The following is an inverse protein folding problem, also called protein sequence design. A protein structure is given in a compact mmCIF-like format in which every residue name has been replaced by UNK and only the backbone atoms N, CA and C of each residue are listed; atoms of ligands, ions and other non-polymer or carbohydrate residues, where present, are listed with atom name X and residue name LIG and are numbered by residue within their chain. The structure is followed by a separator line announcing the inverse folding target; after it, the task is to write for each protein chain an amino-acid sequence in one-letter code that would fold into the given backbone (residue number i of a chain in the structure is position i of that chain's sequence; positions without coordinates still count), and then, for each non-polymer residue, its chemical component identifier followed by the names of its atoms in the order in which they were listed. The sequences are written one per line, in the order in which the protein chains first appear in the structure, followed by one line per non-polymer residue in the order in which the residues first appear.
data_IF_636263399832
#
_entry.id   IF_636263399832
#
_cell.length_a   1.000
_cell.length_b   1.000
_cell.length_c   1.000
_cell.angle_alpha   90.00
_cell.angle_beta   90.00
_cell.angle_gamma   90.00
#
_symmetry.space_group_name_H-M   'P 1'
#
loop_
_entity.id
_entity.type
_entity.pdbx_description
1 polymer ?
#
# COMPACT_ATOMS: atom_id res chain seq x y z
N UNK A 1 -16.77 -21.85 15.71
CA UNK A 1 -15.81 -22.47 14.67
C UNK A 1 -14.26 -21.89 14.69
N UNK A 2 -13.47 -23.10 14.79
CA UNK A 2 -11.84 -22.69 14.74
C UNK A 2 -11.14 -23.03 13.41
N UNK A 3 -9.89 -22.54 13.27
CA UNK A 3 -8.92 -23.36 12.11
C UNK A 3 -7.87 -23.72 13.16
N UNK A 4 -7.04 -24.90 12.76
CA UNK A 4 -5.55 -25.16 13.13
C UNK A 4 -4.78 -25.17 12.52
N UNK A 5 -3.87 -24.22 13.17
CA UNK A 5 -2.59 -23.94 11.89
C UNK A 5 -1.65 -23.89 12.51
N UNK A 6 -0.89 -24.75 11.95
CA UNK A 6 0.66 -25.48 13.19
C UNK A 6 0.78 -25.75 14.39
N UNK A 7 -0.75 -26.44 14.80
CA UNK A 7 -0.63 -26.68 16.11
C UNK A 7 -1.76 -25.85 16.96
N UNK A 8 -1.75 -24.50 16.35
CA UNK A 8 -2.65 -23.15 17.47
C UNK A 8 -4.22 -23.16 16.58
N UNK A 9 -4.76 -23.21 17.85
CA UNK A 9 -5.82 -22.69 17.90
C UNK A 9 -6.47 -21.36 17.13
N UNK A 10 -7.25 -21.12 15.71
CA UNK A 10 -7.49 -19.86 15.26
C UNK A 10 -9.37 -19.35 15.92
N UNK A 11 -9.79 -19.18 16.65
CA UNK A 11 -11.00 -18.58 16.57
C UNK A 11 -11.70 -17.78 14.97
N UNK A 12 -12.48 -18.65 14.71
CA UNK A 12 -13.32 -18.07 13.02
C UNK A 12 -14.77 -17.46 13.80
N UNK A 13 -15.06 -16.57 13.11
CA UNK A 13 -16.65 -15.95 13.39
C UNK A 13 -17.03 -16.00 11.99
N UNK A 14 -18.18 -15.38 12.09
CA UNK A 14 -19.01 -15.54 10.61
C UNK A 14 -20.04 -14.73 11.10
N UNK A 15 -19.61 -13.57 10.95
CA UNK A 15 -20.09 -12.50 11.37
C UNK A 15 -19.73 -10.84 9.97
N UNK A 16 -20.71 -10.39 9.73
CA UNK A 16 -20.41 -9.46 8.24
C UNK A 16 -20.63 -8.18 8.87
N UNK A 17 -21.18 -7.76 10.63
CA UNK A 17 -21.18 -6.95 10.79
C UNK A 17 -19.98 -6.63 11.84
N UNK A 18 -18.93 -5.54 12.07
CA UNK A 18 -17.79 -6.02 12.72
C UNK A 18 -18.19 -5.67 14.35
N UNK A 19 -19.61 -4.76 15.00
CA UNK A 19 -19.52 -4.86 15.63
C UNK A 19 -20.17 -5.60 16.46
N UNK A 20 -20.50 -7.11 16.03
CA UNK A 20 -21.04 -7.86 16.58
C UNK A 20 -19.88 -9.19 16.59
N UNK A 21 -18.77 -9.27 16.03
CA UNK A 21 -17.21 -10.01 16.82
C UNK A 21 -17.06 -9.47 17.78
N UNK A 22 -16.58 -10.73 18.73
CA UNK A 22 -16.58 -10.53 19.85
C UNK A 22 -14.89 -10.64 19.93
N UNK A 23 -14.20 -10.21 19.91
CA UNK A 23 -12.58 -9.45 20.03
C UNK A 23 -12.16 -9.84 21.18
N UNK A 24 -13.01 -9.18 22.30
CA UNK A 24 -12.24 -9.32 23.73
C UNK A 24 -12.51 -10.88 24.04
N UNK A 25 -13.29 -11.67 23.48
CA UNK A 25 -13.64 -13.28 24.11
C UNK A 25 -12.24 -13.86 23.84
N UNK A 26 -11.73 -13.65 22.53
CA UNK A 26 -10.92 -14.52 22.18
C UNK A 26 -9.68 -13.77 22.61
N UNK A 27 -9.08 -12.68 23.17
CA UNK A 27 -8.13 -11.87 23.71
C UNK A 27 -7.29 -10.85 22.47
N UNK A 28 -7.94 -10.80 21.27
CA UNK A 28 -7.73 -10.16 20.25
C UNK A 28 -7.88 -8.17 20.63
N UNK A 29 -6.38 -7.90 20.85
CA UNK A 29 -6.51 -6.54 21.15
C UNK A 29 -6.25 -5.80 19.33
N UNK A 30 -5.48 -6.40 18.68
CA UNK A 30 -4.94 -5.78 17.45
C UNK A 30 -5.52 -6.16 16.34
N UNK A 31 -6.57 -5.24 15.56
CA UNK A 31 -7.15 -5.75 14.31
C UNK A 31 -6.97 -5.71 12.96
N UNK A 32 -6.53 -6.38 12.35
CA UNK A 32 -5.94 -5.99 10.82
C UNK A 32 -7.21 -6.14 10.41
N UNK A 33 -7.81 -5.06 9.59
CA UNK A 33 -9.06 -4.61 8.94
C UNK A 33 -8.90 -4.92 7.26
N UNK A 34 -8.89 -5.80 6.69
CA UNK A 34 -8.10 -6.21 5.78
C UNK A 34 -9.56 -6.67 4.76
N UNK A 35 -11.22 -6.50 5.13
CA UNK A 35 -11.80 -6.71 3.85
C UNK A 35 -12.15 -5.71 2.75
N UNK A 36 -11.83 -4.52 2.94
CA UNK A 36 -11.86 -3.62 2.35
C UNK A 36 -13.19 -2.84 2.37
N UNK A 37 -14.29 -2.96 3.12
CA UNK A 37 -15.77 -2.79 3.63
C UNK A 37 -15.47 -1.50 4.61
N UNK A 38 -14.85 -1.74 5.70
CA UNK A 38 -14.39 -1.16 6.68
C UNK A 38 -13.32 0.47 6.59
N UNK A 39 -13.22 0.80 5.40
CA UNK A 39 -11.96 1.75 5.39
C UNK A 39 -12.52 3.47 5.73
N UNK A 40 -13.01 3.27 7.16
CA UNK A 40 -12.99 4.80 7.07
C UNK A 40 -13.21 5.03 8.91
N UNK A 41 -12.96 6.05 9.26
CA UNK A 41 -12.53 6.23 10.95
C UNK A 41 -13.81 5.46 11.25
N UNK A 42 -14.95 6.15 11.16
CA UNK A 42 -16.49 5.54 11.52
C UNK A 42 -16.41 3.98 11.38
N UNK A 43 -16.43 3.70 10.15
CA UNK A 43 -16.74 2.02 9.66
C UNK A 43 -15.96 1.47 11.04
N UNK A 44 -14.36 1.73 10.78
CA UNK A 44 -13.47 0.88 11.63
C UNK A 44 -13.67 0.39 13.16
N UNK A 45 -13.89 1.74 13.43
CA UNK A 45 -14.57 1.99 14.89
C UNK A 45 -15.26 0.81 15.47
N UNK A 46 -16.35 0.59 14.70
CA UNK A 46 -16.83 -0.89 14.77
C UNK A 46 -16.46 -2.05 15.95
N UNK A 47 -15.66 -2.08 14.80
CA UNK A 47 -14.63 -3.42 15.48
C UNK A 47 -14.12 -2.76 17.47
N UNK A 48 -13.86 -1.70 17.48
CA UNK A 48 -13.66 -1.24 18.71
C UNK A 48 -15.46 -1.79 20.17
N UNK A 49 -16.35 -1.55 19.60
CA UNK A 49 -17.41 -2.31 20.25
C UNK A 49 -17.34 -3.83 20.75
N UNK A 50 -16.96 -4.49 19.84
CA UNK A 50 -16.24 -5.84 20.29
C UNK A 50 -14.88 -6.16 21.14
N UNK A 51 -14.35 -5.21 21.07
CA UNK A 51 -13.34 -4.83 22.30
C UNK A 51 -11.70 -4.96 22.23
N UNK A 52 -11.88 -4.65 20.51
CA UNK A 52 -10.49 -4.18 20.17
C UNK A 52 -10.01 -2.80 20.59
N UNK A 53 -8.67 -3.11 20.76
CA UNK A 53 -7.86 -1.98 21.20
C UNK A 53 -7.13 -1.01 19.87
N UNK A 54 -7.19 -1.59 19.02
CA UNK A 54 -5.99 -0.71 17.48
C UNK A 54 -6.86 -1.82 16.50
N UNK A 55 -7.25 -0.72 16.01
CA UNK A 55 -7.64 -1.19 14.29
C UNK A 55 -6.62 -0.35 13.33
N UNK A 56 -6.14 -1.64 12.36
CA UNK A 56 -4.86 -1.20 11.41
C UNK A 56 -5.73 -1.74 9.81
N UNK A 57 -6.44 -0.71 9.39
CA UNK A 57 -6.57 -0.98 8.01
C UNK A 57 -5.62 -1.30 7.42
N UNK A 58 -5.50 -2.27 6.24
CA UNK A 58 -4.49 -2.67 4.96
C UNK A 58 -4.74 -2.22 3.76
N UNK A 59 -5.81 -1.04 3.87
CA UNK A 59 -5.92 -0.20 2.45
C UNK A 59 -6.20 1.71 2.76
N UNK A 60 -5.82 2.08 1.66
CA UNK A 60 -6.32 3.62 2.24
C UNK A 60 -6.97 3.66 2.66
N UNK A 61 -7.12 4.32 3.51
CA UNK A 61 -8.66 5.08 4.30
C UNK A 61 -9.01 6.19 3.31
N UNK A 62 -10.56 5.96 3.10
CA UNK A 62 -11.56 6.61 1.85
C UNK A 62 -12.04 7.90 2.96
N UNK A 63 -11.27 8.66 4.29
CA UNK A 63 -12.08 9.72 4.66
C UNK A 63 -10.34 10.67 4.58
N UNK A 64 -10.51 11.81 5.27
CA UNK A 64 -9.55 12.20 5.32
C UNK A 64 -9.06 12.23 6.53
N UNK A 65 -9.43 11.94 7.92
CA UNK A 65 -9.28 11.75 9.14
C UNK A 65 -8.48 10.95 9.23
N UNK A 66 -8.61 9.66 9.43
CA UNK A 66 -7.83 8.67 9.53
C UNK A 66 -6.67 8.71 8.69
N UNK A 67 -5.31 8.41 9.92
CA UNK A 67 -3.81 8.72 9.86
C UNK A 67 -3.78 7.68 9.09
N UNK A 68 -2.68 7.86 7.77
CA UNK A 68 -1.91 7.46 7.66
C UNK A 68 -0.57 6.96 7.16
N UNK A 69 0.27 5.87 7.71
CA UNK A 69 1.52 5.65 7.56
C UNK A 69 1.74 4.94 6.71
N UNK A 70 3.03 5.10 6.07
CA UNK A 70 3.82 4.11 5.59
C UNK A 70 5.43 4.18 5.97
N UNK A 71 5.89 3.08 6.63
CA UNK A 71 6.99 2.45 7.34
C UNK A 71 8.14 3.43 6.67
N UNK A 72 8.99 3.81 7.19
CA UNK A 72 10.33 3.95 6.43
C UNK A 72 9.93 5.96 6.03
N UNK A 73 9.20 6.63 6.16
CA UNK A 73 8.66 7.60 5.59
C UNK A 73 7.92 8.74 6.40
N UNK A 74 6.43 8.52 6.92
CA UNK A 74 6.34 8.97 8.25
C UNK A 74 5.90 8.44 9.60
N UNK A 75 6.03 7.08 9.70
CA UNK A 75 5.69 6.27 11.14
C UNK A 75 6.32 6.78 12.22
N UNK A 76 7.12 7.58 12.45
CA UNK A 76 7.44 8.52 13.89
C UNK A 76 6.42 9.51 14.40
N UNK A 77 5.61 9.93 13.37
CA UNK A 77 4.66 10.75 13.71
C UNK A 77 3.17 10.12 14.45
N UNK A 78 3.29 8.74 14.54
CA UNK A 78 2.54 7.61 15.06
C UNK A 78 2.19 8.09 16.71
N UNK A 79 1.16 8.25 17.56
CA UNK A 79 1.15 8.42 18.72
C UNK A 79 0.36 7.33 19.34
N UNK A 80 0.16 6.58 20.40
CA UNK A 80 -0.47 5.75 21.06
C UNK A 80 -1.72 5.71 21.32
N UNK A 81 -2.11 7.37 21.19
CA UNK A 81 -3.77 7.54 21.20
C UNK A 81 -4.31 7.80 20.16
N UNK A 82 -3.63 7.13 18.77
CA UNK A 82 -4.64 6.67 17.39
C UNK A 82 -4.35 5.46 17.37
N UNK A 83 -5.75 4.94 17.89
CA UNK A 83 -6.57 3.80 17.93
C UNK A 83 -7.21 2.90 16.58
N UNK A 84 -7.68 3.82 15.23
CA UNK A 84 -7.71 3.50 13.95
C UNK A 84 -6.31 4.41 13.21
N UNK A 85 -5.79 3.29 12.41
CA UNK A 85 -4.75 3.91 11.36
C UNK A 85 -4.71 3.16 10.24
N UNK A 86 -4.23 3.61 9.21
CA UNK A 86 -4.22 3.31 8.00
C UNK A 86 -2.61 2.67 7.39
N UNK A 87 -2.68 1.62 6.79
CA UNK A 87 -1.18 1.55 6.54
C UNK A 87 -1.05 1.59 4.96
N UNK A 88 -1.98 2.47 4.30
CA UNK A 88 -2.31 2.86 2.74
C UNK A 88 -1.88 1.96 1.95
N UNK A 89 -1.92 1.70 0.86
CA UNK A 89 -1.96 1.01 -0.39
C UNK A 89 -0.51 -0.06 -0.22
N UNK A 90 -0.08 -1.27 -1.02
CA UNK A 90 0.73 -1.56 -1.51
C UNK A 90 1.79 -0.81 -2.50
N UNK A 91 0.92 -0.32 -3.28
CA UNK A 91 1.54 0.68 -4.37
C UNK A 91 2.18 1.86 -3.70
N UNK A 92 1.75 2.71 -2.99
CA UNK A 92 2.03 3.92 -2.10
C UNK A 92 3.48 3.54 -1.18
N UNK A 93 3.00 2.14 -0.38
CA UNK A 93 4.26 1.58 0.12
C UNK A 93 5.28 1.44 -0.33
N UNK A 94 4.98 1.07 -1.61
CA UNK A 94 6.62 1.20 -2.84
C UNK A 94 7.15 2.49 -2.86
N UNK A 95 5.95 3.45 -3.97
CA UNK A 95 6.00 4.46 -4.18
C UNK A 95 6.98 5.68 -2.97
N UNK A 96 6.09 5.90 -1.68
CA UNK A 96 6.43 6.79 -1.10
C UNK A 96 7.93 6.86 -0.60
N UNK A 97 8.41 5.52 0.04
CA UNK A 97 9.90 5.62 -0.07
C UNK A 97 11.04 6.22 -0.89
N UNK A 98 10.88 5.84 -2.23
CA UNK A 98 11.28 6.18 -3.10
C UNK A 98 11.45 7.59 -3.37
N UNK A 99 10.13 7.71 -3.60
CA UNK A 99 10.17 9.36 -3.61
C UNK A 99 10.41 10.67 -2.32
N UNK A 100 10.48 9.74 -1.43
CA UNK A 100 10.92 10.92 -0.40
C UNK A 100 12.74 10.26 -0.73
N UNK A 101 13.28 9.41 -0.84
CA UNK A 101 14.61 9.47 -1.13
C UNK A 101 14.82 10.91 -2.02
N UNK A 102 14.52 10.48 -3.20
CA UNK A 102 14.60 11.55 -4.08
C UNK A 102 14.09 12.61 -4.16
N UNK A 103 13.55 13.18 -3.40
CA UNK A 103 12.39 14.70 -2.85
C UNK A 103 13.72 14.94 -1.44
N UNK A 104 14.35 14.57 -0.59
CA UNK A 104 15.24 14.77 0.27
C UNK A 104 16.57 14.95 -0.22
N UNK A 105 16.80 14.42 -1.63
CA UNK A 105 18.30 14.71 -1.95
C UNK A 105 18.55 16.11 -3.11
N UNK A 106 17.05 15.88 -3.94
CA UNK A 106 17.21 16.75 -5.05
C UNK A 106 16.08 17.51 -5.04
N UNK A 107 14.99 17.29 -4.06
CA UNK A 107 13.55 18.31 -4.24
C UNK A 107 12.71 17.81 -5.47
N UNK A 108 11.39 17.44 -5.70
CA UNK A 108 10.42 17.33 -6.42
C UNK A 108 9.73 18.39 -6.90
N UNK A 109 9.94 18.86 -7.93
CA UNK A 109 8.40 20.37 -8.75
C UNK A 109 7.74 19.36 -8.97
N UNK A 110 7.20 18.42 -9.61
CA UNK A 110 6.24 17.58 -10.13
C UNK A 110 6.75 15.89 -10.23
N UNK A 111 5.68 15.13 -10.07
CA UNK A 111 5.78 13.85 -10.54
C UNK A 111 5.09 12.73 -11.29
N UNK A 112 4.83 12.30 -12.33
CA UNK A 112 3.83 11.05 -12.59
C UNK A 112 4.51 9.61 -12.59
N UNK A 113 3.71 9.01 -11.62
CA UNK A 113 4.04 7.54 -11.52
C UNK A 113 2.81 6.59 -12.88
N UNK A 114 3.71 5.58 -12.83
CA UNK A 114 3.10 4.32 -13.39
C UNK A 114 3.44 3.28 -13.03
N UNK A 115 2.36 2.47 -12.29
CA UNK A 115 2.05 1.23 -11.62
C UNK A 115 1.59 0.03 -12.92
N UNK A 116 2.88 -0.80 -13.54
CA UNK A 116 2.47 -2.21 -13.71
C UNK A 116 2.15 -3.19 -12.77
N UNK A 117 1.09 -3.36 -12.45
CA UNK A 117 0.23 -4.28 -11.16
C UNK A 117 -0.17 -5.50 -11.42
N UNK A 118 0.34 -6.42 -10.69
CA UNK A 118 0.00 -7.50 -10.65
C UNK A 118 -1.89 -8.10 -10.54
N UNK A 119 -2.41 -9.06 -11.13
CA UNK A 119 -3.64 -9.28 -11.08
C UNK A 119 -4.04 -9.72 -9.21
N UNK A 120 -5.33 -8.84 -8.93
CA UNK A 120 -5.82 -9.17 -7.81
C UNK A 120 -7.29 -9.21 -7.70
N UNK A 121 -7.86 -9.90 -6.72
CA UNK A 121 -9.04 -10.44 -6.50
C UNK A 121 -10.47 -9.92 -7.55
N UNK A 122 -10.18 -8.60 -7.30
CA UNK A 122 -11.19 -7.17 -8.52
C UNK A 122 -11.26 -7.48 -9.80
N UNK A 123 -9.84 -8.18 -10.10
CA UNK A 123 -10.03 -8.80 -11.76
C UNK A 123 -11.13 -10.13 -11.60
N UNK A 124 -11.20 -9.95 -12.81
CA UNK A 124 -11.86 -11.23 -13.20
C UNK A 124 -11.02 -12.29 -14.34
N UNK A 125 -11.25 -13.49 -13.62
CA UNK A 125 -10.53 -14.52 -14.31
C UNK A 125 -10.93 -14.68 -16.24
N UNK A 126 -12.08 -14.79 -16.05
CA UNK A 126 -12.48 -14.67 -17.57
C UNK A 126 -13.35 -13.27 -17.38
N UNK A 127 -13.77 -12.91 -19.06
CA UNK A 127 -14.54 -11.99 -19.13
C UNK A 127 -16.03 -11.63 -18.48
N UNK A 128 -16.21 -11.08 -17.94
CA UNK A 128 -18.03 -11.12 -16.80
C UNK A 128 -18.49 -9.74 -16.37
N UNK A 129 -19.26 -10.05 -15.69
CA UNK A 129 -20.21 -8.53 -15.71
C UNK A 129 -19.60 -7.54 -14.77
N UNK A 130 -19.34 -6.51 -14.89
CA UNK A 130 -18.96 -5.47 -13.84
C UNK A 130 -19.60 -4.12 -13.94
N UNK A 131 -19.43 -3.54 -12.70
CA UNK A 131 -20.26 -2.59 -12.59
C UNK A 131 -20.16 -1.44 -13.53
N UNK A 132 -20.03 -0.30 -13.28
CA UNK A 132 -19.42 1.20 -13.46
C UNK A 132 -18.16 1.31 -14.73
N UNK A 133 -17.51 0.71 -14.33
CA UNK A 133 -15.96 0.48 -14.73
C UNK A 133 -15.94 -1.21 -15.90
N UNK A 134 -16.31 -0.72 -16.69
CA UNK A 134 -16.19 -1.84 -17.22
C UNK A 134 -14.94 -2.50 -17.59
N UNK A 135 -13.78 -2.06 -17.41
CA UNK A 135 -12.40 -2.70 -17.78
C UNK A 135 -12.01 -3.71 -16.35
N UNK A 136 -13.01 -3.58 -15.69
CA UNK A 136 -12.57 -4.47 -14.58
C UNK A 136 -13.38 -6.00 -14.67
N UNK A 137 -14.31 -5.91 -15.73
CA UNK A 137 -14.84 -6.90 -16.23
C UNK A 137 -14.09 -8.01 -17.09
N UNK A 138 -13.13 -7.58 -17.63
CA UNK A 138 -12.19 -7.86 -18.68
C UNK A 138 -11.53 -8.70 -17.90
N UNK A 139 -11.06 -10.18 -18.47
CA UNK A 139 -10.18 -10.83 -18.19
C UNK A 139 -9.10 -10.99 -18.41
N UNK A 140 -7.94 -10.67 -17.01
CA UNK A 140 -6.83 -10.12 -16.49
C UNK A 140 -5.86 -10.75 -16.98
N UNK A 141 -6.04 -12.15 -17.23
CA UNK A 141 -5.18 -13.42 -17.84
C UNK A 141 -4.57 -13.26 -19.62
N UNK A 142 -5.81 -12.19 -20.34
CA UNK A 142 -5.44 -11.61 -21.57
C UNK A 142 -5.11 -10.44 -21.81
N UNK A 143 -5.17 -9.48 -21.05
CA UNK A 143 -4.93 -8.15 -21.67
C UNK A 143 -3.92 -7.61 -20.15
N UNK A 144 -4.29 -6.56 -20.99
CA UNK A 144 -3.04 -4.96 -20.82
C UNK A 144 -4.38 -4.32 -19.89
N UNK A 145 -4.92 -3.93 -18.65
CA UNK A 145 -6.25 -3.09 -18.57
C UNK A 145 -5.82 -1.89 -17.15
N UNK A 146 -5.63 -0.52 -18.33
CA UNK A 146 -5.61 0.57 -17.82
C UNK A 146 -6.76 0.57 -16.59
N UNK A 147 -6.35 1.40 -15.72
CA UNK A 147 -7.22 1.47 -14.49
C UNK A 147 -6.52 2.62 -13.60
N UNK A 148 -7.32 3.39 -12.98
CA UNK A 148 -7.01 4.32 -11.87
C UNK A 148 -6.36 4.59 -10.57
N UNK A 149 -5.40 5.09 -10.13
CA UNK A 149 -4.87 4.52 -9.29
C UNK A 149 -4.68 5.76 -8.08
N UNK A 150 -5.27 5.94 -6.98
CA UNK A 150 -4.75 7.00 -5.94
C UNK A 150 -3.92 7.10 -5.22
N UNK A 151 -2.74 6.29 -5.51
CA UNK A 151 -0.97 6.01 -4.80
C UNK A 151 -0.58 7.17 -5.01
N UNK A 152 -0.57 8.28 -5.97
CA UNK A 152 0.27 9.12 -6.30
C UNK A 152 -0.49 9.94 -5.45
N UNK A 153 -1.64 10.53 -5.27
CA UNK A 153 -2.24 11.35 -4.20
C UNK A 153 -2.30 11.09 -2.76
N UNK A 154 -1.93 9.74 -2.66
CA UNK A 154 -1.60 9.38 -1.25
C UNK A 154 -0.57 9.20 -0.78
N UNK A 155 0.23 9.76 -1.93
CA UNK A 155 2.02 10.37 -1.19
C UNK A 155 1.94 11.87 -0.54
N UNK A 156 1.04 12.37 -1.19
CA UNK A 156 1.14 13.77 -0.82
C UNK A 156 0.47 13.86 0.78
N UNK A 157 -0.59 12.95 1.39
CA UNK A 157 -0.80 12.49 2.79
C UNK A 157 0.04 11.93 4.00
N UNK A 158 1.39 11.24 3.26
CA UNK A 158 2.33 10.86 4.09
C UNK A 158 3.83 11.97 3.66
N UNK A 159 3.76 12.40 2.67
CA UNK A 159 4.96 13.83 2.41
C UNK A 159 3.73 14.95 2.11
N UNK A 160 3.42 15.49 3.18
CA UNK A 160 2.80 16.88 2.82
C UNK A 160 3.22 18.22 1.88
N UNK A 161 4.43 18.22 1.67
CA UNK A 161 5.28 19.05 0.52
C UNK A 161 5.23 18.56 -0.74
N UNK A 162 4.69 17.91 -0.82
CA UNK A 162 4.33 17.21 -2.45
C UNK A 162 2.79 16.62 -2.83
N UNK A 163 2.22 17.32 -1.83
CA UNK A 163 0.55 17.63 -1.57
C UNK A 163 -0.19 18.30 -3.21
N UNK A 164 -0.50 17.63 -4.07
CA UNK A 164 -1.01 17.96 -5.71
C UNK A 164 0.10 18.16 -6.65
N UNK A 165 0.99 17.78 -5.81
CA UNK A 165 2.37 17.72 -6.89
C UNK A 165 2.69 16.67 -7.89
N UNK A 166 1.89 15.42 -7.61
CA UNK A 166 2.12 13.57 -8.05
C UNK A 166 1.01 13.54 -8.86
N UNK A 167 1.22 12.99 -9.76
CA UNK A 167 -0.35 12.33 -10.30
C UNK A 167 0.16 11.00 -10.68
N UNK A 168 -0.93 10.06 -11.25
CA UNK A 168 -0.26 8.54 -11.70
C UNK A 168 -1.60 8.19 -12.64
N UNK A 169 -0.79 6.97 -13.21
CA UNK A 169 -1.69 5.88 -14.02
C UNK A 169 -1.42 4.57 -13.48
N UNK A 170 -2.47 3.12 -13.76
CA UNK A 170 -1.64 1.87 -13.46
C UNK A 170 -2.35 0.79 -14.41
N UNK A 171 -1.87 -0.25 -14.84
CA UNK A 171 -2.11 -0.90 -15.83
C UNK A 171 -2.31 -2.42 -14.83
N UNK A 172 -2.93 -3.12 -14.69
CA UNK A 172 -3.00 -4.13 -14.64
C UNK A 172 -3.00 -5.52 -15.56
N UNK A 173 -1.92 -6.76 -15.34
CA UNK A 173 -1.00 -7.25 -16.12
C UNK A 173 -1.27 -8.58 -15.84
N UNK A 174 -1.16 -9.62 -16.56
CA UNK A 174 -1.20 -11.12 -16.50
C UNK A 174 -0.19 -11.62 -15.43
N UNK A 175 0.13 -11.04 -14.26
CA UNK A 175 1.22 -11.53 -13.29
C UNK A 175 0.42 -11.46 -12.14
N UNK A 176 1.16 -12.56 -11.43
CA UNK A 176 0.15 -13.79 -10.14
C UNK A 176 0.82 -12.58 -8.62
N UNK A 177 1.86 -11.96 -9.18
CA UNK A 177 2.65 -10.93 -8.38
C UNK A 177 3.82 -10.34 -8.69
N UNK A 178 4.57 -9.55 -7.61
CA UNK A 178 5.12 -8.79 -7.85
C UNK A 178 4.85 -7.71 -9.03
N UNK A 179 4.38 -6.58 -8.49
CA UNK A 179 3.86 -5.36 -9.09
C UNK A 179 5.13 -4.01 -9.04
N UNK A 180 5.39 -3.24 -10.17
CA UNK A 180 6.74 -2.25 -10.60
C UNK A 180 5.72 -1.11 -10.58
N UNK A 181 6.66 0.10 -9.88
CA UNK A 181 6.21 1.15 -10.00
C UNK A 181 7.57 2.35 -11.29
N UNK A 182 7.19 2.76 -11.57
CA UNK A 182 7.72 3.99 -12.79
C UNK A 182 8.05 5.17 -12.65
N UNK A 183 8.55 5.58 -11.76
CA UNK A 183 8.92 7.53 -11.26
C UNK A 183 9.45 7.98 -12.00
N UNK A 184 8.96 8.88 -12.43
CA UNK A 184 9.35 10.25 -13.59
C UNK A 184 8.98 11.29 -12.87
N UNK A 185 9.84 12.20 -12.49
CA UNK A 185 9.90 13.31 -11.58
C UNK A 185 10.78 14.44 -12.44
N UNK A 186 10.14 15.74 -12.48
CA UNK A 186 11.25 16.97 -12.55
C UNK A 186 11.37 17.41 -11.13
N UNK A 187 13.27 17.47 -11.51
CA UNK A 187 13.84 17.75 -9.61
C UNK A 187 14.04 18.98 -9.92
N UNK A 188 13.86 19.43 -8.79
CA UNK A 188 14.14 21.29 -8.45
C UNK A 188 16.03 21.00 -8.35
N UNK A 189 16.52 20.51 -8.09
CA UNK A 189 18.10 20.83 -8.56
C UNK A 189 18.43 19.16 -8.83
N UNK A 190 18.79 19.66 -10.70
CA UNK A 190 19.35 19.03 -11.11
C UNK A 190 20.27 17.37 -10.68
N UNK A 191 20.33 16.65 -11.21
CA UNK A 191 21.05 15.34 -11.05
C UNK A 191 21.21 14.79 -12.33
N UNK A 192 22.64 13.99 -11.96
CA UNK A 192 23.15 12.46 -13.01
C UNK A 192 22.48 11.43 -12.45
N UNK A 193 22.54 10.61 -13.32
CA UNK A 193 21.92 9.58 -13.12
C UNK A 193 23.20 8.50 -11.95
N UNK A 194 23.96 9.00 -12.01
CA UNK A 194 25.06 8.17 -10.92
C UNK A 194 24.80 8.77 -9.77
N UNK A 195 24.16 10.02 -9.25
CA UNK A 195 24.14 10.83 -7.95
C UNK A 195 22.29 10.25 -7.81
N UNK A 196 21.75 9.87 -8.57
CA UNK A 196 20.41 9.50 -8.21
C UNK A 196 20.77 8.02 -7.58
N UNK A 197 21.48 7.48 -7.94
CA UNK A 197 21.68 5.67 -7.63
C UNK A 197 22.34 5.52 -6.33
N UNK A 198 23.43 6.55 -6.00
CA UNK A 198 24.22 6.52 -5.40
C UNK A 198 23.39 6.33 -4.20
N UNK A 199 22.16 7.90 -3.94
CA UNK A 199 21.18 8.43 -2.79
C UNK A 199 20.62 7.34 -2.57
N UNK A 200 20.44 6.65 -3.36
CA UNK A 200 19.15 5.22 -3.08
C UNK A 200 19.92 4.41 -2.57
N UNK A 201 21.05 3.97 -2.88
CA UNK A 201 22.11 2.96 -2.83
C UNK A 201 22.60 3.28 -1.15
N UNK A 202 23.19 4.40 -1.19
CA UNK A 202 23.24 4.84 0.62
C UNK A 202 22.06 4.98 1.46
N UNK A 203 20.61 5.27 0.82
CA UNK A 203 19.44 5.21 1.88
C UNK A 203 19.16 3.66 1.95
N UNK A 204 19.07 3.29 1.41
CA UNK A 204 19.25 1.53 1.29
C UNK A 204 19.83 0.77 2.40
N UNK A 205 21.02 1.40 2.28
CA UNK A 205 22.69 0.97 3.60
C UNK A 205 22.18 1.30 4.92
N UNK A 206 21.70 2.43 5.16
CA UNK A 206 21.56 3.22 6.01
C UNK A 206 19.63 3.85 6.55
N UNK A 207 19.14 4.49 6.59
CA UNK A 207 17.70 4.96 7.13
C UNK A 207 16.48 4.29 6.61
N UNK A 208 16.38 3.54 5.41
CA UNK A 208 15.68 3.30 4.83
C UNK A 208 15.96 1.50 4.61
N UNK A 209 16.93 1.11 5.53
CA UNK A 209 17.58 -0.50 5.81
C UNK A 209 16.14 -1.59 5.99
N UNK A 210 16.04 -2.39 5.45
CA UNK A 210 14.65 -3.26 5.49
C UNK A 210 13.59 -2.58 4.99
N UNK A 211 13.33 -1.52 4.31
CA UNK A 211 12.61 -0.77 3.69
C UNK A 211 12.62 -0.70 2.25
N UNK A 212 14.12 -0.48 1.83
CA UNK A 212 14.32 -0.38 0.35
C UNK A 212 15.42 -0.99 0.29
N UNK A 213 15.40 -2.00 -0.65
CA UNK A 213 16.44 -2.89 -1.11
C UNK A 213 17.18 -2.22 -2.56
N UNK A 214 18.49 -2.10 -2.80
CA UNK A 214 19.39 -1.29 -4.19
C UNK A 214 19.97 -2.58 -4.85
N UNK A 215 19.04 -2.52 -5.89
CA UNK A 215 19.96 -3.45 -7.00
C UNK A 215 20.28 -3.25 -8.06
N UNK A 216 21.64 -3.31 -9.08
CA UNK A 216 22.32 -3.05 -10.20
C UNK A 216 21.47 -4.22 -11.33
N UNK A 217 21.36 -5.19 -11.00
CA UNK A 217 21.34 -6.59 -11.52
C UNK A 217 20.47 -6.54 -12.34
N UNK A 218 20.15 -7.17 -13.78
CA UNK A 218 19.47 -7.07 -14.37
C UNK A 218 18.18 -8.16 -14.11
N UNK A 219 17.23 -7.39 -13.14
CA UNK A 219 15.83 -8.11 -12.59
C UNK A 219 14.95 -8.36 -13.27
N UNK A 220 14.26 -9.58 -13.09
CA UNK A 220 12.72 -9.70 -13.54
C UNK A 220 11.45 -9.93 -12.04
N UNK A 221 10.36 -9.62 -12.91
CA UNK A 221 9.70 -9.49 -11.02
C UNK A 221 9.20 -10.61 -10.55
N UNK A 222 9.86 -11.86 -11.26
CA UNK A 222 9.89 -13.21 -10.71
C UNK A 222 11.02 -13.61 -9.47
N UNK A 223 11.93 -12.75 -10.05
CA UNK A 223 13.53 -12.53 -9.05
C UNK A 223 12.70 -11.95 -7.81
N UNK A 224 11.96 -10.98 -7.75
CA UNK A 224 11.47 -10.43 -6.31
C UNK A 224 10.27 -11.35 -5.71
N UNK A 225 9.80 -11.93 -5.77
CA UNK A 225 9.29 -13.40 -5.37
C UNK A 225 9.71 -13.37 -3.52
N UNK A 226 8.69 -12.88 -2.62
CA UNK A 226 9.00 -13.64 -1.33
C UNK A 226 10.03 -12.44 -0.86
N UNK A 227 10.32 -11.32 -1.90
CA UNK A 227 11.11 -10.13 -1.32
C UNK A 227 10.67 -9.35 -0.15
N UNK A 228 11.16 -9.09 1.02
CA UNK A 228 10.83 -8.51 2.26
C UNK A 228 10.84 -7.24 2.14
N UNK A 229 11.43 -6.38 1.61
CA UNK A 229 11.72 -5.02 1.57
C UNK A 229 10.11 -4.39 0.48
N UNK A 230 9.99 -3.27 1.01
CA UNK A 230 9.06 -2.89 0.47
C UNK A 230 8.83 -2.42 -0.95
N UNK A 231 9.79 -1.31 -0.89
CA UNK A 231 11.01 -0.90 -2.51
C UNK A 231 11.91 -1.49 -2.52
#
# INVERSE_FOLDING_TARGET
DCLIVNGQKIHVFSESDASLIEWANCGAEYIIESTGAFNTMEKASLHKIGGAKKVILTAPAKDEVTPTFVVGVNHQTYRKDMDIVSNASCTTNCLAPLVKIVNDAFGIEQGLMSTIHSATAKQKAVDARAGRDWRTGRSVFNNIIPSTTGAAKAVGRVIPELKGKMTGMSFRVPTNDVSVVDLTARLKTPATYEQICEKVKEASETYMKGIVRYTEDEVVSSDMLGESNTC
#
